data_IF_453946431041
#
_entry.id   IF_453946431041
#
_cell.length_a   1.000
_cell.length_b   1.000
_cell.length_c   1.000
_cell.angle_alpha   90.00
_cell.angle_beta   90.00
_cell.angle_gamma   90.00
#
_symmetry.space_group_name_H-M   'P 1'
#
loop_
_entity.id
_entity.type
_entity.pdbx_description
1 polymer ?
#
# COMPACT_ATOMS: atom_id res chain seq x y z
N UNK A 1 9.05 -5.31 5.19
CA UNK A 1 8.67 -6.24 5.65
C UNK A 1 8.43 -7.27 5.01
N UNK A 2 9.34 -8.34 5.13
CA UNK A 2 8.78 -9.63 4.45
C UNK A 2 7.49 -10.04 4.79
N UNK A 3 6.96 -11.02 3.99
CA UNK A 3 5.71 -12.28 3.82
C UNK A 3 6.36 -12.89 4.49
N UNK A 4 5.20 -13.48 5.72
CA UNK A 4 5.02 -14.55 6.43
C UNK A 4 4.31 -15.33 5.90
N UNK A 5 4.93 -16.75 5.23
CA UNK A 5 4.69 -17.60 4.43
C UNK A 5 3.83 -18.96 5.46
N UNK A 6 2.97 -19.60 5.81
CA UNK A 6 2.36 -20.54 6.21
C UNK A 6 2.59 -21.82 5.23
N UNK A 7 3.23 -22.77 6.06
CA UNK A 7 3.33 -24.35 5.27
C UNK A 7 2.06 -24.21 4.39
N UNK A 8 2.79 -24.45 2.75
CA UNK A 8 1.73 -24.40 1.70
C UNK A 8 0.54 -23.77 1.53
N UNK A 9 0.14 -22.48 0.72
CA UNK A 9 -0.39 -21.93 -0.40
C UNK A 9 -1.38 -20.64 -0.01
N UNK A 10 -0.89 -20.19 0.87
CA UNK A 10 -1.42 -18.48 1.47
C UNK A 10 -0.38 -17.58 1.82
N UNK A 11 -0.02 -16.42 0.91
CA UNK A 11 0.83 -15.69 1.74
C UNK A 11 0.05 -15.11 2.65
N UNK A 12 -0.12 -15.06 3.80
CA UNK A 12 -0.57 -14.35 4.66
C UNK A 12 0.19 -13.31 5.01
N UNK A 13 -0.61 -11.85 4.79
CA UNK A 13 -0.17 -10.37 5.28
C UNK A 13 -0.39 -9.88 6.56
N UNK A 14 0.05 -8.61 7.02
CA UNK A 14 -0.36 -7.93 7.76
C UNK A 14 -2.05 -7.57 7.88
N UNK A 15 -2.70 -7.90 6.88
CA UNK A 15 -3.72 -7.47 6.86
C UNK A 15 -5.07 -8.72 7.19
N UNK A 16 -4.52 -9.81 6.97
CA UNK A 16 -4.61 -11.01 7.13
C UNK A 16 -4.49 -11.09 8.92
N UNK A 17 -3.09 -11.04 9.27
CA UNK A 17 -2.86 -11.52 10.22
C UNK A 17 -2.16 -9.66 11.18
N UNK A 18 -3.44 -9.30 11.86
CA UNK A 18 -2.77 -7.75 12.59
C UNK A 18 -2.56 -7.56 13.61
N UNK A 19 -1.91 -8.90 13.99
CA UNK A 19 -0.54 -8.72 14.98
C UNK A 19 1.01 -8.70 14.70
N UNK A 20 0.71 -8.40 13.11
CA UNK A 20 1.98 -8.20 12.58
C UNK A 20 2.16 -6.84 12.32
N UNK A 21 0.96 -6.06 12.72
CA UNK A 21 0.93 -4.86 12.79
C UNK A 21 1.61 -3.88 14.21
N UNK A 22 1.67 -4.93 14.76
CA UNK A 22 2.36 -4.40 16.25
C UNK A 22 4.08 -4.27 16.56
N UNK A 23 4.54 -5.03 15.64
CA UNK A 23 5.74 -5.00 14.96
C UNK A 23 6.27 -4.38 14.42
N UNK A 24 7.59 -3.40 15.04
CA UNK A 24 8.31 -2.58 14.34
C UNK A 24 9.56 -3.35 13.32
N UNK A 25 9.85 -2.50 12.24
CA UNK A 25 11.65 -3.08 12.08
C UNK A 25 12.37 -2.21 11.54
N UNK A 26 13.47 -2.29 11.40
CA UNK A 26 14.37 -1.51 10.74
C UNK A 26 15.89 -2.47 10.20
N UNK A 27 16.60 -1.35 9.38
CA UNK A 27 17.47 -2.27 8.47
C UNK A 27 18.79 -2.37 9.92
N UNK A 28 19.63 -3.38 10.02
CA UNK A 28 20.35 -3.91 10.87
C UNK A 28 21.57 -2.38 10.06
N UNK A 29 21.76 -2.35 9.12
CA UNK A 29 22.42 -1.62 8.60
C UNK A 29 22.23 -1.27 7.54
N UNK A 30 22.03 0.16 6.89
CA UNK A 30 21.93 1.13 5.60
C UNK A 30 21.74 0.36 4.57
N UNK A 31 20.72 -0.13 4.02
CA UNK A 31 21.72 -0.81 2.59
C UNK A 31 21.97 0.24 1.24
N UNK A 32 23.08 -0.24 0.95
CA UNK A 32 23.89 0.58 -0.54
C UNK A 32 22.85 0.68 -1.51
N UNK A 33 23.60 1.52 -2.04
CA UNK A 33 22.18 1.84 -3.61
C UNK A 33 22.51 0.80 -4.21
N UNK A 34 21.58 0.30 -4.89
CA UNK A 34 21.11 -1.04 -5.96
C UNK A 34 21.12 -2.34 -5.36
N UNK A 35 20.98 -2.65 -4.28
CA UNK A 35 20.02 -3.66 -3.49
C UNK A 35 18.59 -3.34 -3.62
N UNK A 36 18.36 -4.77 -4.24
CA UNK A 36 16.76 -5.33 -4.20
C UNK A 36 16.55 -6.98 -4.37
N UNK A 37 15.76 -6.86 -5.09
CA UNK A 37 14.90 -8.50 -4.63
C UNK A 37 16.03 -9.26 -5.23
N UNK A 38 15.96 -10.09 -4.48
CA UNK A 38 17.24 -11.54 -4.16
C UNK A 38 18.57 -10.65 -3.52
N UNK A 39 18.45 -9.79 -3.61
CA UNK A 39 19.69 -9.29 -2.51
C UNK A 39 18.96 -7.99 -1.54
N UNK A 40 18.66 -8.25 -0.04
CA UNK A 40 18.16 -7.64 0.59
C UNK A 40 18.67 -7.40 1.86
N UNK A 41 19.29 -6.41 2.34
CA UNK A 41 19.72 -5.80 3.81
C UNK A 41 18.83 -6.91 5.23
N UNK A 42 19.73 -7.38 5.85
CA UNK A 42 19.36 -7.96 6.93
C UNK A 42 18.03 -6.90 8.21
N UNK A 43 17.45 -7.32 8.80
CA UNK A 43 16.33 -6.11 9.74
C UNK A 43 16.58 -6.98 10.99
N UNK A 44 15.97 -5.83 11.97
CA UNK A 44 15.78 -6.35 13.17
C UNK A 44 14.54 -5.92 13.11
N UNK A 45 13.85 -7.15 14.12
CA UNK A 45 11.93 -7.08 14.24
C UNK A 45 11.80 -6.56 15.76
N UNK A 46 11.17 -5.65 16.40
CA UNK A 46 10.86 -5.02 17.45
C UNK A 46 9.49 -5.58 17.73
N UNK A 47 8.91 -6.77 18.35
CA UNK A 47 8.37 -6.94 18.94
C UNK A 47 7.31 -6.31 19.93
N UNK A 48 6.10 -6.45 20.45
CA UNK A 48 5.35 -5.54 21.04
C UNK A 48 5.57 -5.85 22.71
N UNK A 49 6.63 -6.09 23.42
CA UNK A 49 6.86 -6.63 24.36
C UNK A 49 8.18 -5.74 24.33
N UNK A 50 8.83 -5.30 23.09
CA UNK A 50 10.03 -4.42 23.07
C UNK A 50 11.47 -5.82 23.16
N UNK A 51 11.16 -7.17 22.51
CA UNK A 51 12.45 -7.94 22.30
C UNK A 51 12.36 -7.92 21.02
N UNK A 52 13.74 -7.37 20.35
CA UNK A 52 14.69 -7.42 19.21
C UNK A 52 15.29 -8.94 18.82
N UNK A 53 14.73 -8.82 17.88
CA UNK A 53 15.24 -10.37 17.08
C UNK A 53 15.28 -10.19 15.42
N UNK A 54 17.11 -9.97 15.07
CA UNK A 54 17.98 -9.89 13.69
C UNK A 54 16.87 -11.15 12.99
N UNK A 55 17.36 -10.71 11.32
CA UNK A 55 16.66 -11.72 10.30
C UNK A 55 17.55 -12.40 10.27
N UNK A 56 18.74 -12.51 10.97
CA UNK A 56 19.75 -13.54 11.11
C UNK A 56 19.29 -14.77 11.72
N UNK A 57 18.80 -14.53 13.02
CA UNK A 57 17.95 -15.53 13.50
C UNK A 57 17.06 -16.12 13.32
N UNK A 58 16.78 -16.66 12.14
CA UNK A 58 15.62 -16.93 11.34
C UNK A 58 14.21 -17.99 11.98
N UNK A 59 15.20 -18.95 12.66
CA UNK A 59 14.19 -19.94 13.45
C UNK A 59 13.61 -18.94 14.98
N UNK A 60 14.59 -18.37 15.46
CA UNK A 60 13.69 -17.43 16.90
C UNK A 60 12.96 -16.67 15.97
N UNK A 61 13.18 -15.81 15.29
CA UNK A 61 12.29 -14.83 15.29
C UNK A 61 10.83 -15.35 14.17
N UNK A 62 11.43 -16.49 13.28
CA UNK A 62 9.69 -17.23 12.79
C UNK A 62 9.04 -17.62 13.91
N UNK A 63 9.73 -18.33 15.29
CA UNK A 63 9.08 -18.91 16.17
C UNK A 63 7.96 -17.30 17.03
N UNK A 64 8.52 -16.45 17.19
CA UNK A 64 8.40 -15.43 17.95
C UNK A 64 7.45 -15.10 16.91
N UNK A 65 7.23 -14.96 16.15
CA UNK A 65 5.92 -14.07 15.13
C UNK A 65 4.78 -14.93 15.05
N UNK A 66 4.96 -16.42 15.06
CA UNK A 66 3.78 -17.51 14.84
C UNK A 66 3.09 -17.82 16.26
N UNK A 67 3.96 -17.51 17.44
CA UNK A 67 3.58 -17.28 18.81
C UNK A 67 2.56 -16.28 18.81
N UNK A 68 3.06 -14.84 18.39
CA UNK A 68 2.76 -13.70 18.06
C UNK A 68 1.04 -13.65 17.45
N UNK A 69 1.07 -14.48 16.60
CA UNK A 69 -0.10 -13.99 15.35
C UNK A 69 -1.32 -15.97 15.52
N UNK A 70 -0.47 -16.40 16.32
CA UNK A 70 -1.12 -18.09 16.38
C UNK A 70 -1.00 -18.51 15.29
N UNK A 71 -0.33 -18.68 14.34
CA UNK A 71 -0.40 -19.34 13.10
C UNK A 71 1.40 -19.22 13.01
N UNK A 72 1.72 -20.52 11.93
CA UNK A 72 3.08 -20.65 11.32
C UNK A 72 3.58 -19.60 10.49
N UNK A 73 3.55 -18.82 10.55
CA UNK A 73 4.75 -17.80 9.89
C UNK A 73 6.06 -17.69 9.82
N UNK A 74 6.86 -17.35 8.54
CA UNK A 74 8.55 -17.12 8.47
C UNK A 74 8.59 -15.81 7.65
N UNK A 75 9.62 -15.04 8.22
CA UNK A 75 10.08 -14.03 7.16
C UNK A 75 10.93 -14.53 6.42
N UNK A 76 10.58 -14.07 5.04
CA UNK A 76 11.10 -14.37 3.57
C UNK A 76 11.56 -13.02 3.05
N UNK A 77 13.04 -12.92 2.96
CA UNK A 77 13.42 -11.58 1.99
C UNK A 77 12.21 -11.86 0.81
N UNK A 78 12.91 -10.65 0.64
CA UNK A 78 12.10 -10.23 -0.78
C UNK A 78 13.29 -11.04 -1.81
N UNK A 79 12.14 -12.36 -3.02
CA UNK A 79 12.43 -12.99 -3.93
C UNK A 79 13.52 -12.30 -5.04
N UNK A 80 14.28 -13.12 -5.79
CA UNK A 80 14.68 -12.77 -6.85
C UNK A 80 13.43 -12.57 -8.41
N UNK A 81 13.88 -11.75 -9.14
CA UNK A 81 12.80 -11.11 -10.15
C UNK A 81 12.33 -12.45 -11.05
N UNK A 82 13.37 -13.10 -11.09
CA UNK A 82 12.80 -14.46 -11.65
C UNK A 82 12.13 -15.67 -11.12
N UNK A 83 12.27 -15.61 -9.62
CA UNK A 83 11.43 -16.52 -9.22
C UNK A 83 10.28 -15.89 -8.58
N UNK A 84 9.05 -15.87 -9.96
CA UNK A 84 8.35 -15.38 -10.32
C UNK A 84 6.84 -16.15 -9.25
N UNK A 85 7.28 -17.32 -9.15
CA UNK A 85 6.55 -18.18 -8.50
C UNK A 85 6.34 -17.69 -7.03
N UNK A 86 7.42 -17.33 -6.47
CA UNK A 86 7.42 -16.94 -4.81
C UNK A 86 6.43 -16.04 -4.87
N UNK A 87 6.25 -14.78 -5.83
CA UNK A 87 5.07 -14.00 -5.85
C UNK A 87 3.62 -14.00 -6.28
N UNK A 88 3.56 -15.37 -6.18
CA UNK A 88 2.28 -15.67 -6.62
C UNK A 88 1.41 -15.78 -5.48
N UNK A 89 0.08 -15.23 -5.57
CA UNK A 89 -0.93 -15.73 -4.75
C UNK A 89 -1.75 -16.09 -5.10
N UNK A 90 -3.23 -16.29 -4.18
CA UNK A 90 -4.02 -16.82 -4.23
C UNK A 90 -5.15 -15.71 -4.72
N UNK A 91 -5.86 -15.37 -5.76
CA UNK A 91 -7.05 -14.92 -6.00
C UNK A 91 -7.80 -14.43 -4.53
N UNK A 92 -7.62 -13.50 -4.00
CA UNK A 92 -8.73 -12.86 -2.82
C UNK A 92 -10.37 -13.22 -3.29
N UNK A 93 -11.03 -13.92 -2.42
CA UNK A 93 -12.02 -13.90 -2.69
C UNK A 93 -13.02 -12.66 -2.29
N UNK A 94 -14.31 -12.55 -2.62
CA UNK A 94 -15.76 -11.15 -2.31
C UNK A 94 -15.55 -11.19 -1.25
N UNK A 95 -15.49 -12.30 -0.02
CA UNK A 95 -14.76 -12.19 1.47
C UNK A 95 -13.61 -11.53 2.09
N UNK A 96 -12.46 -12.39 1.67
CA UNK A 96 -11.09 -11.50 2.09
C UNK A 96 -11.25 -10.38 1.73
N UNK A 97 -11.68 -9.48 0.41
CA UNK A 97 -11.64 -8.12 -0.29
C UNK A 97 -12.46 -7.34 0.74
N UNK A 98 -13.95 -7.83 1.77
CA UNK A 98 -14.98 -7.62 2.32
C UNK A 98 -14.02 -7.44 3.79
N UNK A 99 -13.30 -7.97 4.41
CA UNK A 99 -12.48 -8.16 5.56
C UNK A 99 -11.47 -7.19 5.44
N UNK A 100 -10.74 -6.84 4.14
CA UNK A 100 -9.95 -6.15 3.85
C UNK A 100 -10.27 -4.69 3.76
N UNK A 101 -11.32 -4.21 3.82
CA UNK A 101 -11.89 -3.32 3.38
C UNK A 101 -13.00 -2.49 4.44
N UNK A 102 -13.11 -3.79 5.49
CA UNK A 102 -13.78 -3.27 6.52
C UNK A 102 -15.52 -3.22 5.93
N UNK A 103 -15.76 -3.69 4.84
CA UNK A 103 -17.07 -3.75 4.67
C UNK A 103 -18.21 -4.78 5.47
N UNK A 104 -19.93 -4.48 5.41
CA UNK A 104 -20.26 -5.66 5.66
C UNK A 104 -20.94 -6.32 4.88
N UNK A 105 -21.34 -7.16 5.24
CA UNK A 105 -22.21 -8.31 4.01
C UNK A 105 -23.07 -7.01 3.17
N UNK A 106 -23.25 -7.16 2.08
CA UNK A 106 -24.03 -6.36 1.24
C UNK A 106 -23.55 -4.83 1.09
N UNK A 107 -22.54 -4.62 1.53
CA UNK A 107 -21.76 -3.26 1.04
C UNK A 107 -21.31 -3.53 -0.71
N UNK A 108 -21.34 -2.41 -1.57
CA UNK A 108 -20.44 -2.60 -2.42
C UNK A 108 -19.52 -3.04 -2.81
N UNK A 109 -18.67 -3.35 -3.42
CA UNK A 109 -16.72 -3.60 -3.13
C UNK A 109 -16.99 -2.13 -3.46
N UNK A 110 -15.09 -2.47 -3.22
CA UNK A 110 -14.50 -0.48 -3.78
C UNK A 110 -14.82 -0.90 -5.26
N UNK A 111 -14.89 0.42 -5.49
CA UNK A 111 -14.47 0.88 -7.28
C UNK A 111 -13.31 0.54 -7.19
N UNK A 112 -12.56 -0.28 -8.15
CA UNK A 112 -10.99 -0.69 -8.51
C UNK A 112 -10.93 -0.34 -10.15
N UNK A 113 -12.24 0.32 -11.03
CA UNK A 113 -11.74 0.45 -12.14
C UNK A 113 -11.09 1.63 -12.71
N UNK A 114 -10.27 2.50 -11.40
CA UNK A 114 -8.97 3.49 -11.82
C UNK A 114 -8.05 2.62 -12.10
N UNK A 115 -8.20 1.38 -11.96
CA UNK A 115 -6.48 0.79 -11.54
C UNK A 115 -6.11 0.44 -13.11
N UNK A 116 -5.37 0.35 -14.35
CA UNK A 116 -5.00 -0.10 -15.40
C UNK A 116 -5.28 -1.88 -15.55
N UNK A 117 -5.92 -1.87 -16.64
CA UNK A 117 -6.33 -3.32 -16.72
C UNK A 117 -4.91 -4.18 -16.73
N UNK A 118 -4.03 -4.33 -17.21
CA UNK A 118 -2.75 -4.26 -16.65
C UNK A 118 -2.29 -4.87 -15.24
N UNK A 119 -2.75 -3.67 -14.35
CA UNK A 119 -2.34 -3.51 -13.13
C UNK A 119 -3.06 -4.70 -12.47
N UNK A 120 -4.35 -4.58 -12.90
CA UNK A 120 -5.44 -5.58 -12.51
C UNK A 120 -5.48 -7.01 -13.13
N UNK A 121 -4.69 -7.19 -14.17
CA UNK A 121 -4.17 -8.57 -14.35
C UNK A 121 -2.91 -9.18 -13.57
N UNK A 122 -1.91 -8.18 -13.58
CA UNK A 122 -1.12 -8.60 -12.66
C UNK A 122 -1.14 -8.67 -11.18
N UNK A 123 -2.19 -8.08 -10.36
CA UNK A 123 -2.43 -7.98 -8.83
C UNK A 123 -3.15 -9.68 -8.71
N UNK A 124 -4.24 -9.98 -10.25
CA UNK A 124 -4.88 -11.32 -10.12
C UNK A 124 -3.82 -12.36 -10.24
N UNK A 125 -2.78 -12.14 -10.72
CA UNK A 125 -2.01 -13.44 -10.89
C UNK A 125 -1.17 -13.54 -9.29
N UNK A 126 -0.43 -12.15 -8.62
CA UNK A 126 0.55 -12.23 -8.03
C UNK A 126 -0.32 -11.34 -6.41
N UNK A 127 0.44 -11.87 -5.54
CA UNK A 127 -0.37 -11.78 -4.44
C UNK A 127 0.02 -9.98 -3.87
N UNK A 128 1.88 -9.51 -5.17
CA UNK A 128 1.90 -8.05 -4.95
C UNK A 128 2.68 -8.32 -6.14
N UNK A 129 3.38 -7.26 -6.71
CA UNK A 129 3.98 -6.74 -7.85
C UNK A 129 5.57 -7.35 -7.64
N UNK A 130 5.25 -8.20 -8.74
CA UNK A 130 6.67 -8.75 -8.88
C UNK A 130 8.19 -7.52 -8.93
N UNK A 131 8.49 -8.22 -7.71
CA UNK A 131 9.75 -7.26 -7.47
C UNK A 131 9.57 -6.53 -5.96
N UNK A 132 8.48 -6.97 -5.78
CA UNK A 132 8.27 -5.93 -4.11
C UNK A 132 7.20 -6.75 -3.35
N UNK A 133 7.56 -6.02 -2.17
CA UNK A 133 6.20 -6.36 -1.75
C UNK A 133 5.10 -4.96 -1.07
N UNK A 134 4.85 -4.19 -1.98
CA UNK A 134 4.38 -3.42 -2.41
C UNK A 134 2.87 -3.83 -2.27
N UNK A 135 1.33 -3.32 -1.98
CA UNK A 135 -0.13 -4.16 -2.37
C UNK A 135 -0.14 -3.73 -3.90
N UNK A 136 0.24 -2.70 -4.39
CA UNK A 136 0.07 -2.08 -6.01
C UNK A 136 1.16 -1.81 -6.73
N UNK A 137 1.52 -0.78 -6.00
CA UNK A 137 2.81 0.30 -6.43
C UNK A 137 3.64 0.17 -5.57
N UNK A 138 5.32 0.40 -5.78
CA UNK A 138 5.99 1.04 -4.65
C UNK A 138 6.23 2.23 -3.83
N UNK A 139 5.99 2.98 -4.24
CA UNK A 139 5.81 4.17 -3.89
C UNK A 139 4.48 4.83 -3.19
N UNK A 140 4.14 5.51 -2.09
CA UNK A 140 3.08 6.13 -1.87
C UNK A 140 3.17 7.40 -1.03
N UNK A 141 2.66 8.28 -1.82
CA UNK A 141 2.80 9.80 -1.54
C UNK A 141 1.41 10.31 -1.06
N UNK A 142 1.86 10.99 0.24
CA UNK A 142 1.06 11.91 0.81
C UNK A 142 1.50 12.88 1.45
N UNK A 143 0.46 13.83 1.06
CA UNK A 143 0.28 15.69 1.18
C UNK A 143 0.42 15.73 3.16
N UNK A 144 0.73 16.95 3.87
CA UNK A 144 0.70 17.24 4.73
C UNK A 144 -0.91 17.99 4.83
N UNK A 145 -1.52 18.11 3.87
CA UNK A 145 -2.58 19.11 3.57
C UNK A 145 -3.72 17.53 4.04
N UNK A 146 -3.28 16.67 3.05
CA UNK A 146 -4.72 15.65 2.99
C UNK A 146 -4.69 14.74 4.57
N UNK A 147 -3.69 15.10 5.56
CA UNK A 147 -3.56 14.53 6.33
C UNK A 147 -4.64 15.28 7.78
N UNK A 148 -4.22 17.12 7.60
CA UNK A 148 -5.00 17.75 7.98
C UNK A 148 -6.93 17.65 7.63
N UNK A 149 -6.90 17.41 6.68
CA UNK A 149 -8.24 17.27 5.76
C UNK A 149 -8.91 16.32 6.95
N UNK A 150 -7.99 14.91 7.17
CA UNK A 150 -8.84 13.70 7.33
C UNK A 150 -8.55 14.46 8.95
N UNK A 151 -7.86 14.93 9.58
CA UNK A 151 -7.91 15.31 11.29
C UNK A 151 -8.51 16.02 11.33
N UNK A 152 -9.16 16.95 10.30
CA UNK A 152 -10.67 17.74 10.95
C UNK A 152 -11.80 16.67 10.54
N UNK A 153 -12.20 16.05 9.67
CA UNK A 153 -13.21 15.03 9.70
C UNK A 153 -13.27 14.08 10.52
N UNK A 154 -11.89 13.76 11.23
CA UNK A 154 -11.92 12.82 12.38
C UNK A 154 -12.39 13.56 13.82
N UNK A 155 -12.44 14.92 13.34
CA UNK A 155 -12.68 15.78 14.97
C UNK A 155 -11.31 15.69 16.02
N UNK A 156 -10.35 15.66 15.39
CA UNK A 156 -8.94 15.00 15.73
C UNK A 156 -8.41 16.49 15.88
N UNK A 157 -7.07 16.88 16.56
CA UNK A 157 -6.36 17.62 16.53
C UNK A 157 -4.94 17.43 15.44
N UNK A 158 -4.63 16.43 15.31
CA UNK A 158 -4.08 15.74 14.45
C UNK A 158 -4.24 14.29 14.07
N UNK A 159 -3.64 13.56 12.65
CA UNK A 159 -3.99 12.29 12.49
C UNK A 159 -2.42 11.66 12.35
N UNK A 160 -1.93 10.90 12.97
CA UNK A 160 -0.73 10.11 13.25
C UNK A 160 -0.50 9.65 11.86
N UNK A 161 0.71 10.16 10.73
CA UNK A 161 0.96 9.61 9.77
C UNK A 161 1.22 8.75 9.63
N UNK A 162 1.96 7.88 10.71
CA UNK A 162 2.35 6.41 10.60
C UNK A 162 1.29 5.14 10.37
N UNK A 163 0.01 6.06 10.12
CA UNK A 163 -1.43 4.78 9.90
C UNK A 163 -1.40 4.13 8.45
N UNK A 164 -1.18 5.82 7.85
CA UNK A 164 -0.97 5.37 6.28
C UNK A 164 0.25 4.64 5.55
N UNK A 165 1.55 5.16 6.42
CA UNK A 165 2.27 4.44 6.05
C UNK A 165 3.39 4.91 4.79
N UNK A 166 3.11 5.96 4.33
CA UNK A 166 3.33 6.59 2.90
C UNK A 166 5.05 6.69 2.70
N UNK A 167 5.66 6.41 1.62
CA UNK A 167 7.19 6.70 1.48
C UNK A 167 7.75 8.01 1.62
N UNK A 168 6.61 9.17 1.29
CA UNK A 168 6.84 10.27 0.81
C UNK A 168 5.72 11.00 1.71
N UNK A 169 6.25 11.86 2.69
CA UNK A 169 5.29 13.09 3.49
C UNK A 169 5.88 14.35 2.74
N UNK A 170 4.82 15.09 1.85
CA UNK A 170 5.01 16.47 0.83
C UNK A 170 4.30 17.67 1.99
N UNK A 171 4.96 18.73 2.22
CA UNK A 171 4.18 19.59 2.73
C UNK A 171 4.62 21.05 1.65
N UNK A 172 3.35 21.91 2.01
CA UNK A 172 3.57 23.17 1.19
C UNK A 172 2.96 22.95 0.40
N UNK A 173 1.71 22.05 0.42
CA UNK A 173 1.03 21.29 -1.19
C UNK A 173 -0.80 22.32 -0.54
N UNK A 174 -1.37 22.63 -1.69
CA UNK A 174 -2.29 23.34 -1.61
C UNK A 174 -3.56 22.32 -0.62
N UNK A 175 -4.26 23.11 -0.10
CA UNK A 175 -5.53 22.50 0.75
C UNK A 175 -6.33 21.37 0.59
N UNK A 176 -6.57 20.27 1.17
CA UNK A 176 -7.52 19.12 0.85
C UNK A 176 -6.25 18.09 0.59
N UNK A 177 -6.94 17.31 -0.42
CA UNK A 177 -6.65 16.03 -0.90
C UNK A 177 -5.43 16.52 -2.36
N UNK A 178 -4.55 17.42 -1.77
CA UNK A 178 -3.53 17.85 -3.06
C UNK A 178 -3.17 16.94 -4.04
N UNK A 179 -2.49 15.86 -3.43
CA UNK A 179 -1.73 14.69 -4.35
C UNK A 179 -2.53 13.83 -4.96
N UNK A 180 -4.07 14.18 -5.36
CA UNK A 180 -4.99 12.95 -5.87
C UNK A 180 -4.86 13.85 -7.51
N UNK A 181 -4.93 15.16 -7.11
CA UNK A 181 -5.06 16.04 -8.64
C UNK A 181 -3.33 15.58 -9.11
N UNK A 182 -2.39 15.31 -8.80
CA UNK A 182 -1.10 14.71 -9.13
C UNK A 182 -1.19 13.76 -10.42
N UNK A 183 -2.13 12.84 -10.31
CA UNK A 183 -2.79 11.80 -11.11
C UNK A 183 -2.48 11.74 -12.73
N UNK A 184 -1.69 11.03 -13.25
CA UNK A 184 -0.90 11.06 -14.75
C UNK A 184 -0.05 12.00 -14.63
N UNK A 185 0.14 12.93 -13.49
CA UNK A 185 2.05 13.76 -13.48
C UNK A 185 2.79 12.70 -13.23
N UNK A 186 3.78 13.78 -13.01
CA UNK A 186 5.46 13.58 -13.10
C UNK A 186 5.60 14.36 -11.44
N UNK A 187 6.18 13.58 -10.45
CA UNK A 187 6.89 14.52 -9.29
C UNK A 187 8.36 14.35 -9.64
N UNK A 188 9.16 15.30 -9.30
CA UNK A 188 10.33 15.68 -8.76
C UNK A 188 10.77 15.20 -7.32
N UNK A 189 11.16 14.52 -6.55
CA UNK A 189 11.95 14.87 -5.17
C UNK A 189 13.40 14.53 -5.37
N UNK A 190 14.22 15.80 -4.69
CA UNK A 190 15.62 15.83 -4.82
C UNK A 190 15.77 15.04 -6.45
N UNK A 191 16.85 13.82 -6.11
CA UNK A 191 17.08 13.48 -7.08
C UNK A 191 16.26 12.35 -8.30
N UNK A 192 14.85 11.36 -7.29
CA UNK A 192 14.21 10.54 -7.48
C UNK A 192 12.94 11.76 -8.48
N UNK A 193 12.41 10.79 -9.61
CA UNK A 193 11.55 11.15 -10.19
C UNK A 193 10.60 9.81 -9.69
N UNK A 194 9.05 10.39 -10.02
CA UNK A 194 8.15 9.29 -9.89
C UNK A 194 6.78 9.88 -10.59
N UNK A 195 5.89 8.79 -11.57
CA UNK A 195 5.30 9.41 -12.18
C UNK A 195 3.73 8.76 -11.28
N UNK A 196 2.85 9.99 -10.77
CA UNK A 196 1.81 9.11 -10.01
C UNK A 196 0.71 8.88 -11.09
N UNK A 197 0.36 7.45 -10.30
CA UNK A 197 -0.28 6.52 -11.10
C UNK A 197 -1.93 6.86 -10.97
N UNK A 198 -2.79 6.33 -9.77
CA UNK A 198 -3.76 6.44 -9.22
C UNK A 198 -3.77 7.05 -7.79
N UNK A 199 -4.92 7.35 -7.29
CA UNK A 199 -5.51 7.60 -5.87
C UNK A 199 -5.70 5.95 -5.31
N UNK A 200 -4.83 6.03 -3.66
CA UNK A 200 -4.74 4.91 -2.62
C UNK A 200 -6.19 4.76 -2.62
N UNK A 201 -6.52 3.12 -2.78
CA UNK A 201 -7.78 2.57 -1.66
C UNK A 201 -7.25 2.51 -0.37
N UNK A 202 -8.17 2.93 0.26
CA UNK A 202 -7.48 2.34 1.95
C UNK A 202 -7.96 1.41 2.27
N UNK A 203 -7.39 0.37 2.89
CA UNK A 203 -8.02 -1.08 3.65
C UNK A 203 -7.90 -0.20 4.80
N UNK A 204 -8.28 -1.70 6.11
CA UNK A 204 -8.41 -1.46 7.69
C UNK A 204 -6.87 -1.39 7.92
N UNK A 205 -5.96 -1.09 7.69
CA UNK A 205 -4.02 -0.77 8.25
C UNK A 205 -4.79 0.51 8.56
N UNK A 206 -5.09 1.65 8.48
CA UNK A 206 -5.72 2.68 9.12
C UNK A 206 -5.79 2.64 10.31
N UNK A 207 -7.16 1.85 10.45
CA UNK A 207 -7.72 2.32 11.44
C UNK A 207 -7.35 1.15 12.95
N UNK A 208 -6.53 0.41 12.69
CA UNK A 208 -5.62 -0.94 13.52
C UNK A 208 -4.90 -0.22 14.38
N UNK A 209 -4.67 -0.86 15.25
CA UNK A 209 -3.29 -0.77 16.20
C UNK A 209 -2.37 -1.41 15.61
N UNK A 210 -0.76 -0.01 16.03
CA UNK A 210 0.04 -0.44 15.21
C UNK A 210 1.47 -0.31 16.32
N UNK A 211 2.29 -0.74 15.89
CA UNK A 211 3.29 -0.35 16.49
C UNK A 211 4.03 0.82 17.06
N UNK A 212 4.87 1.00 18.19
CA UNK A 212 5.10 2.22 18.78
C UNK A 212 3.56 3.02 19.26
N UNK A 213 2.81 2.55 20.14
CA UNK A 213 2.20 2.44 20.78
C UNK A 213 0.67 3.89 20.44
N UNK A 214 0.48 3.16 19.00
CA UNK A 214 -0.47 3.79 17.81
C UNK A 214 -1.57 3.04 18.16
N UNK A 215 -2.81 3.31 18.91
CA UNK A 215 -3.86 2.55 19.21
C UNK A 215 -4.71 2.86 18.11
N UNK A 216 -5.95 1.23 18.01
CA UNK A 216 -6.67 1.55 17.12
C UNK A 216 -7.49 2.87 17.13
N UNK A 217 -8.20 3.31 15.93
CA UNK A 217 -9.17 4.21 15.78
C UNK A 217 -9.41 4.29 14.50
N UNK A 218 -11.23 3.83 14.82
CA UNK A 218 -12.43 3.47 13.79
C UNK A 218 -12.43 5.42 13.02
N UNK A 219 -12.74 6.30 13.55
CA UNK A 219 -12.85 7.70 13.25
C UNK A 219 -11.85 7.99 12.31
N UNK A 220 -10.72 7.37 12.03
CA UNK A 220 -9.87 7.89 10.77
C UNK A 220 -10.26 7.14 9.86
N UNK A 221 -10.86 5.96 9.49
CA UNK A 221 -11.84 5.07 8.44
C UNK A 221 -12.51 5.87 8.04
N UNK A 222 -13.68 6.75 8.50
CA UNK A 222 -14.73 7.07 8.79
C UNK A 222 -14.02 8.75 7.99
N UNK A 223 -13.37 9.75 8.40
CA UNK A 223 -12.83 10.69 8.07
C UNK A 223 -12.47 10.21 6.30
N UNK A 224 -11.49 9.53 6.32
CA UNK A 224 -11.03 9.22 4.65
C UNK A 224 -12.27 8.69 4.11
N UNK A 225 -13.35 8.00 4.18
CA UNK A 225 -14.37 7.72 3.20
C UNK A 225 -15.17 9.08 2.92
N UNK A 226 -15.10 9.94 3.91
CA UNK A 226 -16.08 11.07 4.01
C UNK A 226 -15.01 12.29 2.98
N UNK A 227 -13.83 12.37 3.02
CA UNK A 227 -12.76 13.38 2.41
C UNK A 227 -12.20 12.64 0.74
N UNK A 228 -12.00 11.35 1.05
CA UNK A 228 -12.08 11.34 -0.69
C UNK A 228 -12.31 9.62 -1.15
N UNK A 229 -13.70 9.42 -0.62
CA UNK A 229 -14.28 8.62 -1.24
C UNK A 229 -13.50 7.37 -0.71
N UNK A 230 -13.03 7.16 0.18
CA UNK A 230 -12.06 6.20 0.84
C UNK A 230 -10.39 5.86 0.12
N UNK A 231 -10.50 6.86 -0.82
CA UNK A 231 -9.06 7.36 -1.20
C UNK A 231 -7.92 7.68 -0.50
N UNK A 232 -6.95 8.30 -0.02
CA UNK A 232 -5.80 9.02 0.56
C UNK A 232 -4.46 8.26 -0.03
N UNK A 233 -3.97 9.29 -0.21
CA UNK A 233 -2.66 9.70 -0.81
C UNK A 233 -2.41 9.35 -2.39
N UNK A 234 -1.60 9.16 -3.12
CA UNK A 234 -1.38 8.80 -4.41
C UNK A 234 -0.29 7.87 -4.49
N UNK A 235 -0.58 6.56 -5.46
CA UNK A 235 0.37 5.33 -5.35
C UNK A 235 1.32 6.20 -6.77
N UNK A 236 2.27 5.97 -6.67
CA UNK A 236 3.35 6.10 -7.28
C UNK A 236 4.44 5.18 -8.16
N UNK A 237 5.30 4.96 -8.83
CA UNK A 237 5.88 4.85 -9.29
C UNK A 237 7.49 5.28 -10.16
N UNK A 238 8.65 4.75 -9.82
CA UNK A 238 10.04 5.43 -9.41
C UNK A 238 9.64 5.12 -11.03
N UNK A 239 10.19 6.50 -12.08
CA UNK A 239 10.53 6.59 -13.75
C UNK A 239 12.23 7.00 -13.47
N UNK A 240 12.96 7.70 -12.79
CA UNK A 240 14.40 7.84 -11.76
C UNK A 240 14.49 7.73 -10.79
N UNK A 241 15.80 6.65 -10.44
CA UNK A 241 16.24 6.09 -9.35
C UNK A 241 17.02 7.74 -8.59
N UNK A 242 17.33 7.59 -7.40
CA UNK A 242 18.18 8.66 -6.58
C UNK A 242 17.97 8.79 -5.27
N UNK A 243 18.57 9.80 -4.59
CA UNK A 243 18.22 9.79 -3.37
C UNK A 243 17.59 10.92 -3.00
N UNK A 244 16.27 10.61 -2.15
CA UNK A 244 15.67 11.63 -1.46
C UNK A 244 15.85 11.71 0.33
N UNK A 245 16.33 12.91 0.48
CA UNK A 245 16.20 13.51 2.01
C UNK A 245 15.43 14.33 2.21
N UNK A 246 15.42 14.49 3.71
CA UNK A 246 14.07 15.37 4.14
C UNK A 246 14.87 16.64 3.73
N UNK A 247 14.01 17.69 3.80
CA UNK A 247 13.78 18.88 2.95
C UNK A 247 14.16 19.48 1.52
N UNK A 248 14.41 18.15 1.02
CA UNK A 248 14.77 18.09 -0.24
C UNK A 248 12.97 18.60 -1.50
N UNK A 249 13.51 19.36 -2.15
CA UNK A 249 11.99 20.29 -2.95
C UNK A 249 11.34 18.81 -3.93
N UNK A 250 10.05 19.09 -3.90
CA UNK A 250 9.21 18.53 -4.50
C UNK A 250 8.22 19.69 -6.06
N UNK A 251 8.70 19.07 -6.40
CA UNK A 251 8.39 19.77 -8.13
C UNK A 251 7.25 18.89 -8.94
N UNK A 252 5.97 19.26 -9.32
CA UNK A 252 4.88 18.68 -9.78
C UNK A 252 4.49 19.12 -10.99
N UNK A 253 4.66 18.41 -12.40
CA UNK A 253 3.97 18.64 -13.51
C UNK A 253 3.58 17.90 -13.65
N UNK A 254 1.79 18.33 -13.88
CA UNK A 254 0.56 17.82 -14.13
C UNK A 254 0.67 17.10 -15.54
N UNK A 255 -0.51 16.61 -15.85
CA UNK A 255 -0.93 15.51 -17.34
C UNK A 255 -1.25 17.08 -17.75
N UNK A 256 -0.41 17.04 -19.24
CA UNK A 256 -0.78 17.66 -20.44
C UNK A 256 -1.96 17.34 -20.52
N UNK A 257 -3.68 17.92 -20.45
CA UNK A 257 -4.49 17.37 -21.15
C UNK A 257 -4.31 17.18 -22.62
N UNK A 258 -4.41 15.61 -22.78
CA UNK A 258 -4.72 15.36 -24.03
C UNK A 258 -5.64 16.19 -24.91
N UNK A 259 -4.89 16.34 -25.73
CA UNK A 259 -5.89 17.59 -27.05
C UNK A 259 -7.67 17.02 -27.23
N UNK A 260 -8.28 17.10 -26.86
CA UNK A 260 -9.69 16.61 -26.91
C UNK A 260 -9.87 14.98 -27.71
N UNK A 261 -9.76 14.25 -27.21
CA UNK A 261 -10.20 12.95 -27.41
C UNK A 261 -12.00 13.20 -27.01
N UNK A 262 -12.54 12.71 -28.07
CA UNK A 262 -14.25 13.26 -27.87
C UNK A 262 -14.44 12.60 -26.51
N UNK A 263 -15.18 13.32 -25.79
CA UNK A 263 -15.76 12.61 -24.58
C UNK A 263 -17.01 11.69 -24.88
N UNK A 264 -16.99 11.38 -25.89
CA UNK A 264 -17.77 10.08 -26.13
C UNK A 264 -17.01 8.68 -26.03
N UNK A 265 -15.68 8.67 -26.25
CA UNK A 265 -14.63 7.73 -26.84
C UNK A 265 -14.40 6.74 -25.38
N UNK A 266 -14.07 8.33 -24.70
CA UNK A 266 -13.67 8.19 -23.15
C UNK A 266 -14.60 7.02 -21.93
N UNK A 267 -15.75 8.33 -22.36
CA UNK A 267 -17.23 7.68 -21.65
C UNK A 267 -17.50 5.94 -22.22
N UNK A 268 -17.29 5.86 -23.09
CA UNK A 268 -17.70 4.38 -23.82
C UNK A 268 -16.54 3.30 -23.32
N UNK A 269 -15.69 3.50 -23.61
CA UNK A 269 -14.38 2.57 -22.97
C UNK A 269 -14.26 2.91 -21.42
N UNK A 270 -14.84 3.26 -20.52
CA UNK A 270 -14.53 3.66 -18.86
C UNK A 270 -16.46 3.03 -18.68
N UNK A 271 -17.47 2.60 -19.97
CA UNK A 271 -18.44 2.06 -19.66
C UNK A 271 -18.31 0.50 -19.57
N UNK A 272 -17.49 0.47 -20.39
CA UNK A 272 -17.20 -1.21 -21.11
C UNK A 272 -16.18 -1.71 -20.00
N UNK A 273 -15.39 -0.91 -19.39
CA UNK A 273 -14.66 -1.20 -18.32
C UNK A 273 -15.05 -1.56 -16.90
N UNK A 274 -16.11 -0.27 -17.12
CA UNK A 274 -16.94 -1.02 -15.67
C UNK A 274 -17.70 -1.92 -15.60
N UNK A 275 -18.15 -2.47 -16.68
CA UNK A 275 -19.17 -3.44 -17.21
C UNK A 275 -18.67 -4.81 -16.83
N UNK A 276 -17.34 -4.86 -17.65
CA UNK A 276 -16.38 -5.69 -17.86
C UNK A 276 -16.08 -6.24 -16.17
N UNK A 277 -15.14 -5.15 -15.19
CA UNK A 277 -15.47 -5.22 -13.97
C UNK A 277 -16.62 -6.06 -12.80
N UNK A 278 -17.55 -5.60 -13.36
CA UNK A 278 -18.97 -5.79 -12.44
C UNK A 278 -19.01 -7.26 -12.77
N UNK A 279 -18.77 -7.85 -14.16
CA UNK A 279 -19.10 -8.94 -14.30
C UNK A 279 -17.71 -9.91 -14.13
N UNK A 280 -16.95 -9.21 -14.03
CA UNK A 280 -15.76 -10.10 -13.88
C UNK A 280 -15.75 -9.95 -12.17
N UNK A 281 -16.19 -9.39 -11.35
CA UNK A 281 -16.93 -9.46 -9.92
C UNK A 281 -17.39 -10.64 -9.19
N UNK A 282 -18.68 -10.71 -10.33
CA UNK A 282 -19.44 -11.90 -10.23
C UNK A 282 -18.54 -13.39 -10.22
N UNK A 283 -17.41 -13.45 -10.92
CA UNK A 283 -16.70 -14.64 -10.59
C UNK A 283 -15.74 -15.33 -9.84
N UNK A 284 -15.56 -13.80 -8.93
CA UNK A 284 -14.78 -14.17 -7.99
C UNK A 284 -15.40 -15.36 -6.94
N UNK A 285 -14.55 -16.05 -6.53
CA UNK A 285 -15.02 -17.47 -5.54
C UNK A 285 -15.59 -16.95 -4.13
N UNK A 286 -16.72 -17.31 -3.91
CA UNK A 286 -17.66 -16.96 -2.60
C UNK A 286 -16.84 -17.08 -1.16
#
# INVERSE_FOLDING_TARGET
MGRARPGARRGHDRRQLPGLLLCAAHFETEPPPGVGPGDVAHVVVTLPDGTEIGSRDGARLDAALSELVDTRVSLVPLPPLHDKAAYRGVLASQEDLRKQFGLAEGDPLPDLSMFPVRKLAELAIYATPVGTFADAHPVHVLTASSLRAVAEHAGAAEVDVRRFRPNLLVDGAAAGLAEQAWVGGTLRVGEVGLRAEIPTVRCTVPLREQAGGLPADPAVSKAVSRVGDRCLEVYAETTRPGVVRVGDPVSVALPRTPGAVPASVGRVAERVKRRALRTGNRFLPR
#
